data_IF_031115025512
#
_entry.id   IF_031115025512
#
_cell.length_a   1.000
_cell.length_b   1.000
_cell.length_c   1.000
_cell.angle_alpha   90.00
_cell.angle_beta   90.00
_cell.angle_gamma   90.00
#
_symmetry.space_group_name_H-M   'P 1'
#
loop_
_entity.id
_entity.type
_entity.pdbx_description
1 polymer ?
#
# COMPACT_ATOMS: atom_id res chain seq x y z
N UNK A 1 4.01 14.49 -5.06
CA UNK A 1 3.73 15.44 -6.19
C UNK A 1 4.43 14.99 -7.34
N UNK A 2 5.68 15.25 -7.39
CA UNK A 2 5.99 14.92 -9.00
C UNK A 2 6.02 13.86 -8.87
N UNK A 3 6.59 12.76 -8.55
CA UNK A 3 5.87 11.33 -9.01
C UNK A 3 4.57 10.73 -9.52
N UNK A 4 3.29 11.52 -8.47
CA UNK A 4 1.95 11.65 -9.49
C UNK A 4 1.72 11.80 -10.62
N UNK A 5 2.91 13.20 -11.25
CA UNK A 5 2.54 14.20 -12.32
C UNK A 5 3.23 13.42 -13.15
N UNK A 6 4.71 12.66 -12.87
CA UNK A 6 4.99 11.50 -13.77
C UNK A 6 4.84 10.31 -14.13
N UNK A 7 3.80 9.67 -13.30
CA UNK A 7 2.84 8.94 -13.69
C UNK A 7 1.87 8.73 -14.46
N UNK A 8 1.08 9.79 -14.15
CA UNK A 8 -0.06 10.58 -14.92
C UNK A 8 0.38 10.78 -16.21
N UNK A 9 1.70 11.50 -16.24
CA UNK A 9 2.24 11.71 -17.59
C UNK A 9 2.47 10.19 -18.51
N UNK A 10 3.10 9.87 -17.84
CA UNK A 10 3.40 7.99 -18.24
C UNK A 10 2.20 7.24 -19.16
N UNK A 11 1.51 7.37 -18.22
CA UNK A 11 -0.10 6.31 -18.60
C UNK A 11 -0.99 6.94 -19.61
N UNK A 12 -0.60 8.66 -19.94
CA UNK A 12 -0.77 9.17 -21.22
C UNK A 12 0.01 9.10 -22.08
N UNK A 13 1.10 9.04 -22.07
CA UNK A 13 1.81 8.80 -23.22
C UNK A 13 1.55 7.85 -24.33
N UNK A 14 1.17 8.67 -25.91
CA UNK A 14 0.65 7.76 -26.76
C UNK A 14 2.08 7.71 -27.64
N UNK A 15 2.41 8.56 -28.11
CA UNK A 15 3.75 8.21 -28.71
C UNK A 15 5.00 9.28 -27.99
N UNK A 16 6.22 8.70 -28.48
CA UNK A 16 7.16 9.40 -27.96
C UNK A 16 7.98 9.86 -28.93
N UNK A 17 8.77 10.91 -28.98
CA UNK A 17 9.47 11.69 -30.03
C UNK A 17 10.91 11.92 -29.05
N UNK A 18 11.82 11.19 -30.06
CA UNK A 18 13.20 11.35 -29.15
C UNK A 18 14.19 12.11 -30.89
N UNK A 19 15.05 12.72 -30.42
CA UNK A 19 15.92 13.56 -31.29
C UNK A 19 17.02 13.51 -30.43
N UNK A 20 17.99 12.99 -31.34
CA UNK A 20 19.31 13.20 -30.89
C UNK A 20 20.02 14.88 -31.63
N UNK A 21 20.28 15.47 -30.82
CA UNK A 21 20.84 17.22 -31.14
C UNK A 21 22.57 16.90 -31.21
N UNK A 22 22.74 15.73 -30.84
CA UNK A 22 24.89 15.46 -31.52
C UNK A 22 25.31 16.13 -30.00
N UNK A 23 26.56 16.27 -30.67
CA UNK A 23 27.43 15.94 -31.52
C UNK A 23 27.58 14.56 -32.46
N UNK A 24 27.68 13.86 -31.55
CA UNK A 24 27.90 11.81 -31.37
C UNK A 24 26.77 11.56 -31.71
N UNK A 25 26.65 10.48 -32.43
CA UNK A 25 25.31 9.69 -32.92
C UNK A 25 24.93 8.58 -31.47
N UNK A 26 24.08 8.09 -31.92
CA UNK A 26 23.69 7.10 -30.60
C UNK A 26 23.06 5.57 -31.30
N UNK A 27 23.22 4.92 -30.40
CA UNK A 27 22.31 3.32 -31.18
C UNK A 27 21.15 3.35 -30.02
N UNK A 28 20.29 3.37 -30.74
CA UNK A 28 18.81 3.14 -30.05
C UNK A 28 18.02 1.91 -30.72
N UNK A 29 17.98 1.30 -29.38
CA UNK A 29 17.67 -0.23 -29.22
C UNK A 29 16.03 0.18 -29.23
N UNK A 30 14.99 -0.20 -29.63
CA UNK A 30 13.74 -0.54 -29.54
C UNK A 30 13.04 -1.89 -28.90
N UNK A 31 13.23 -1.83 -27.96
CA UNK A 31 12.57 -2.90 -26.93
C UNK A 31 10.73 -3.08 -26.95
N UNK A 32 10.63 -4.11 -27.76
CA UNK A 32 8.73 -4.40 -27.74
C UNK A 32 8.20 -5.03 -26.28
N UNK A 33 6.88 -4.54 -26.16
CA UNK A 33 6.27 -4.46 -24.58
C UNK A 33 5.39 -5.86 -24.99
N UNK A 34 5.04 -5.99 -26.34
CA UNK A 34 4.25 -7.30 -26.73
C UNK A 34 4.44 -8.19 -26.87
N UNK A 35 3.71 -9.25 -27.05
CA UNK A 35 4.89 -10.50 -27.46
C UNK A 35 3.94 -10.50 -29.13
N UNK A 36 5.06 -10.79 -29.86
CA UNK A 36 4.76 -10.83 -31.39
C UNK A 36 5.42 -9.65 -32.31
N UNK A 37 5.79 -8.43 -31.54
CA UNK A 37 6.55 -7.68 -32.21
C UNK A 37 8.64 -7.45 -31.94
N UNK A 38 8.95 -6.86 -32.59
CA UNK A 38 10.08 -7.85 -32.91
C UNK A 38 11.10 -6.33 -32.44
N UNK A 39 12.48 -6.58 -31.59
CA UNK A 39 13.40 -5.84 -31.21
C UNK A 39 14.37 -5.01 -32.36
N UNK A 40 14.38 -4.00 -32.70
CA UNK A 40 14.97 -3.32 -33.72
C UNK A 40 15.85 -2.14 -33.27
N UNK A 41 17.09 -2.32 -33.63
CA UNK A 41 18.24 -1.03 -33.19
C UNK A 41 18.66 -0.16 -34.48
N UNK A 42 18.46 1.26 -34.05
CA UNK A 42 18.90 2.20 -35.28
C UNK A 42 20.04 2.82 -34.37
N UNK A 43 20.62 3.20 -35.20
CA UNK A 43 22.36 4.61 -35.11
C UNK A 43 20.69 5.70 -35.49
N UNK A 44 21.01 6.54 -34.41
CA UNK A 44 20.28 7.67 -34.73
C UNK A 44 21.56 9.04 -34.80
N UNK A 45 21.37 9.54 -36.06
CA UNK A 45 22.52 10.23 -36.15
C UNK A 45 21.97 11.79 -35.48
N UNK A 46 23.44 12.87 -35.52
CA UNK A 46 22.57 14.45 -34.79
C UNK A 46 21.83 14.65 -35.89
N UNK A 47 20.73 15.39 -35.18
CA UNK A 47 19.75 15.69 -36.00
C UNK A 47 18.67 14.87 -36.32
N UNK A 48 19.07 13.76 -36.03
CA UNK A 48 17.48 12.58 -36.45
C UNK A 48 16.48 12.66 -35.40
N UNK A 49 15.59 12.44 -35.81
CA UNK A 49 14.17 12.40 -35.00
C UNK A 49 13.88 10.65 -35.12
N UNK A 50 13.20 10.32 -34.15
CA UNK A 50 13.18 9.16 -34.09
C UNK A 50 11.54 9.32 -33.18
N UNK A 51 10.31 8.56 -33.98
CA UNK A 51 9.00 8.61 -32.94
C UNK A 51 8.46 7.36 -33.21
N UNK A 52 7.52 6.67 -31.99
CA UNK A 52 7.50 5.63 -31.15
C UNK A 52 6.37 5.92 -30.74
N UNK A 53 5.75 4.84 -31.24
CA UNK A 53 4.23 4.55 -29.91
C UNK A 53 4.18 3.69 -28.23
N UNK A 54 4.56 4.49 -27.64
CA UNK A 54 4.52 3.89 -26.52
C UNK A 54 4.20 2.96 -25.45
N UNK A 55 3.26 2.64 -26.43
CA UNK A 55 2.08 1.73 -25.95
C UNK A 55 2.54 -0.22 -26.05
N UNK A 56 3.23 0.18 -27.26
CA UNK A 56 4.35 -0.96 -28.03
C UNK A 56 5.47 -1.29 -27.66
N UNK A 57 6.44 -0.31 -27.31
CA UNK A 57 8.18 -0.18 -27.47
C UNK A 57 8.27 0.97 -26.26
N UNK A 58 9.38 0.49 -25.61
CA UNK A 58 10.06 1.02 -24.51
C UNK A 58 11.39 1.38 -25.45
N UNK A 59 12.62 2.11 -25.16
CA UNK A 59 13.67 2.21 -25.93
C UNK A 59 15.41 2.38 -24.90
N UNK A 60 16.08 1.61 -25.25
CA UNK A 60 17.35 2.16 -24.52
C UNK A 60 17.88 2.97 -25.32
N UNK A 61 19.29 4.15 -25.50
CA UNK A 61 19.56 4.79 -25.92
C UNK A 61 21.05 5.48 -25.35
N UNK A 62 21.90 4.48 -26.15
CA UNK A 62 23.21 4.61 -26.15
C UNK A 62 24.32 5.28 -26.97
N UNK A 63 24.48 6.37 -25.97
CA UNK A 63 25.81 7.05 -27.18
C UNK A 63 26.62 6.98 -27.38
N UNK A 64 27.44 6.87 -28.64
CA UNK A 64 28.99 6.84 -29.02
C UNK A 64 29.66 8.32 -28.63
N UNK A 65 30.03 7.97 -27.51
CA UNK A 65 30.75 9.65 -27.28
C UNK A 65 29.57 10.65 -26.98
N UNK A 66 30.51 11.77 -27.51
CA UNK A 66 28.89 13.13 -26.61
C UNK A 66 28.19 13.39 -27.66
N UNK A 67 27.12 13.30 -26.83
CA UNK A 67 26.07 13.07 -27.44
C UNK A 67 24.85 14.17 -26.23
N UNK A 68 23.32 14.48 -26.90
CA UNK A 68 22.42 14.83 -26.58
C UNK A 68 21.31 14.70 -27.00
N UNK A 69 20.27 13.72 -25.97
CA UNK A 69 18.87 13.75 -26.27
C UNK A 69 18.02 14.00 -25.65
N UNK A 70 16.94 14.81 -26.95
CA UNK A 70 15.61 15.44 -26.12
C UNK A 70 14.70 14.56 -26.54
N UNK A 71 13.84 14.08 -25.49
CA UNK A 71 12.45 13.72 -25.25
C UNK A 71 11.44 14.58 -24.98
N UNK A 72 10.39 14.07 -26.08
CA UNK A 72 9.25 14.42 -25.06
C UNK A 72 8.08 13.53 -25.82
N UNK A 73 6.77 13.72 -25.06
CA UNK A 73 6.02 12.60 -25.37
C UNK A 73 4.24 13.73 -26.02
N UNK A 74 3.79 12.85 -27.08
CA UNK A 74 2.38 13.32 -27.11
C UNK A 74 1.51 12.82 -26.02
N UNK A 75 0.86 13.06 -25.30
CA UNK A 75 -0.10 12.54 -24.36
C UNK A 75 -1.53 12.74 -24.81
N UNK A 76 -2.46 11.59 -24.58
CA UNK A 76 -3.88 11.31 -24.70
C UNK A 76 -4.53 12.58 -23.40
N UNK A 77 -5.61 12.71 -24.12
CA UNK A 77 -6.31 14.00 -22.43
C UNK A 77 -6.08 13.36 -21.56
N UNK A 78 -6.25 14.27 -20.32
CA UNK A 78 -6.46 13.45 -18.97
C UNK A 78 -7.67 13.12 -18.74
N UNK A 79 -7.94 11.89 -18.44
CA UNK A 79 -9.24 11.10 -17.95
C UNK A 79 -10.06 12.06 -17.01
N UNK A 80 -10.42 12.82 -17.45
CA UNK A 80 -12.01 13.31 -16.17
C UNK A 80 -12.84 12.23 -16.20
N UNK A 81 -12.85 12.21 -14.63
CA UNK A 81 -13.41 10.78 -14.45
C UNK A 81 -14.56 11.82 -13.31
N UNK A 82 -15.72 11.74 -14.03
CA UNK A 82 -16.98 11.73 -13.95
C UNK A 82 -17.64 10.89 -13.14
N UNK A 83 -17.49 11.40 -11.49
CA UNK A 83 -18.25 10.06 -10.52
C UNK A 83 -19.78 10.75 -11.19
N UNK A 84 -20.46 9.29 -12.30
CA UNK A 84 -22.12 9.25 -12.57
C UNK A 84 -22.50 8.73 -11.27
N UNK A 85 -23.93 9.26 -11.04
CA UNK A 85 -24.61 7.91 -10.22
C UNK A 85 -24.72 6.89 -10.43
N UNK A 86 -24.10 6.26 -9.82
CA UNK A 86 -24.22 4.68 -10.05
C UNK A 86 -25.60 4.26 -9.92
N UNK A 87 -26.01 3.71 -11.44
CA UNK A 87 -26.85 3.13 -11.01
C UNK A 87 -26.91 1.52 -10.91
N UNK A 88 -27.50 0.87 -9.99
CA UNK A 88 -27.82 -0.80 -9.67
C UNK A 88 -28.68 -0.71 -8.28
N UNK A 89 -28.30 -2.15 -8.05
CA UNK A 89 -29.28 -1.96 -6.87
C UNK A 89 -28.34 -2.56 -5.30
N UNK A 90 -28.09 -0.83 -4.84
CA UNK A 90 -27.37 -0.50 -3.99
C UNK A 90 -27.47 -1.95 -2.66
N UNK A 91 -28.98 -2.39 -2.76
CA UNK A 91 -29.45 -3.53 -1.58
C UNK A 91 -28.26 -4.44 -1.37
N UNK A 92 -27.55 -4.83 -2.74
CA UNK A 92 -26.50 -5.70 -2.81
C UNK A 92 -24.96 -5.16 -2.40
N UNK A 93 -25.26 -3.98 -2.46
CA UNK A 93 -24.06 -3.45 -1.79
C UNK A 93 -24.07 -3.51 -0.38
N UNK A 94 -24.89 -3.61 0.29
CA UNK A 94 -24.61 -3.77 1.91
C UNK A 94 -24.24 -2.68 2.36
N UNK A 95 -24.77 -1.46 2.20
CA UNK A 95 -24.79 -0.41 2.48
C UNK A 95 -24.79 -0.15 3.90
N UNK A 96 -23.37 -0.46 4.65
CA UNK A 96 -23.54 0.20 5.97
C UNK A 96 -23.41 1.39 6.40
N UNK A 97 -24.76 2.14 7.00
CA UNK A 97 -25.35 3.28 7.15
C UNK A 97 -24.38 4.09 8.24
N UNK A 98 -23.64 4.81 7.83
CA UNK A 98 -22.06 5.07 8.69
C UNK A 98 -22.55 5.69 10.06
N UNK A 99 -22.31 5.69 11.06
CA UNK A 99 -23.13 6.44 12.47
C UNK A 99 -23.55 7.62 11.82
N UNK A 100 -24.45 7.89 12.48
CA UNK A 100 -25.39 9.16 12.27
C UNK A 100 -24.44 10.08 12.41
N UNK A 101 -24.48 11.31 10.93
CA UNK A 101 -23.65 12.03 11.51
C UNK A 101 -23.82 13.39 12.64
N UNK A 102 -22.41 13.53 13.34
CA UNK A 102 -22.40 14.19 14.60
C UNK A 102 -23.59 15.52 14.81
N UNK A 103 -24.41 15.81 15.28
CA UNK A 103 -25.22 16.69 15.43
C UNK A 103 -24.13 18.48 15.24
N UNK A 104 -22.94 18.01 15.92
CA UNK A 104 -22.05 19.03 16.08
C UNK A 104 -21.57 19.59 14.41
N UNK A 105 -21.92 21.10 14.22
CA UNK A 105 -21.64 21.15 12.84
C UNK A 105 -20.12 21.77 13.05
N UNK A 106 -19.00 21.25 13.24
CA UNK A 106 -17.98 21.51 13.40
C UNK A 106 -17.24 20.61 12.59
N UNK A 107 -17.00 20.87 11.40
CA UNK A 107 -16.03 19.67 10.53
C UNK A 107 -14.86 19.60 11.10
N UNK A 108 -14.34 17.91 11.34
CA UNK A 108 -13.19 17.33 11.57
C UNK A 108 -12.31 17.35 10.29
N UNK A 109 -11.27 17.80 10.28
CA UNK A 109 -10.46 17.42 8.51
C UNK A 109 -9.65 16.43 8.67
N UNK A 110 -9.70 15.74 8.10
CA UNK A 110 -8.99 14.54 7.93
C UNK A 110 -7.15 14.95 7.22
N UNK A 111 -6.13 15.09 7.75
CA UNK A 111 -4.99 15.55 7.48
C UNK A 111 -4.24 14.82 6.88
N UNK A 112 -4.36 13.67 7.03
CA UNK A 112 -3.35 12.53 7.04
C UNK A 112 -3.97 11.05 6.74
N UNK A 113 -3.27 10.13 6.35
CA UNK A 113 -3.67 8.55 6.03
C UNK A 113 -2.81 7.78 5.93
N UNK A 114 -3.03 7.06 6.51
CA UNK A 114 -1.94 5.37 6.16
C UNK A 114 -2.73 4.56 6.98
N UNK A 115 -2.26 3.50 5.32
CA UNK A 115 -3.17 1.99 5.61
C UNK A 115 -2.43 0.77 5.10
N UNK A 116 -2.80 -0.39 5.36
CA UNK A 116 -2.15 -1.45 5.24
C UNK A 116 -3.63 -2.40 4.83
N UNK A 117 -3.41 -2.94 3.80
CA UNK A 117 -4.52 -4.03 2.98
C UNK A 117 -3.58 -5.27 2.33
N UNK A 118 -4.72 -6.05 1.74
CA UNK A 118 -3.89 -7.19 1.02
C UNK A 118 -3.17 -6.85 -0.08
N UNK A 119 -2.06 -7.79 -0.48
CA UNK A 119 -1.76 -7.56 -1.43
C UNK A 119 -0.77 -6.88 -2.23
N UNK A 120 0.11 -6.18 -0.83
CA UNK A 120 1.12 -5.15 -0.51
C UNK A 120 0.67 -3.52 -0.56
N UNK A 121 -0.61 -3.67 -0.54
CA UNK A 121 -1.36 -2.34 -0.85
C UNK A 121 -0.84 -1.50 0.69
N UNK A 122 0.02 -1.16 0.47
CA UNK A 122 0.76 -0.49 2.15
C UNK A 122 0.48 1.32 1.79
N UNK A 123 0.08 2.01 0.63
CA UNK A 123 0.15 3.47 0.13
C UNK A 123 -1.62 4.00 -0.23
N UNK A 124 -1.85 5.32 0.37
CA UNK A 124 -3.45 5.67 -0.39
C UNK A 124 -3.40 5.52 -1.73
N UNK A 125 -2.57 5.25 -2.69
CA UNK A 125 -2.52 5.69 -3.92
C UNK A 125 -2.96 4.06 -4.10
N UNK A 126 -1.85 3.51 -3.71
CA UNK A 126 -2.07 1.47 -4.09
C UNK A 126 -3.50 1.57 -4.27
N UNK A 127 -4.02 1.49 -3.13
CA UNK A 127 -5.28 1.42 -2.81
C UNK A 127 -6.82 1.57 -4.23
N UNK A 128 -6.36 3.39 -4.28
CA UNK A 128 -6.85 3.68 -4.92
C UNK A 128 -6.82 3.27 -6.55
N UNK A 129 -5.34 2.67 -6.82
CA UNK A 129 -5.35 1.96 -8.19
C UNK A 129 -5.72 0.62 -8.01
N UNK A 130 -5.50 -0.25 -7.11
CA UNK A 130 -6.00 -1.66 -7.04
C UNK A 130 -7.23 -1.82 -6.99
N UNK A 131 -7.95 -1.27 -5.59
CA UNK A 131 -9.09 -1.49 -5.61
C UNK A 131 -10.13 -0.79 -6.26
N UNK A 132 -10.49 0.53 -6.26
CA UNK A 132 -11.03 1.54 -6.69
C UNK A 132 -11.06 1.34 -8.65
N UNK A 133 -10.13 1.29 -9.21
CA UNK A 133 -9.82 1.67 -10.39
C UNK A 133 -9.77 0.24 -11.22
N UNK A 134 -8.86 -0.46 -10.96
CA UNK A 134 -8.86 -1.61 -11.36
C UNK A 134 -9.51 -2.62 -11.00
N UNK A 135 -9.71 -2.69 -10.19
CA UNK A 135 -11.36 -3.63 -9.69
C UNK A 135 -10.29 -5.29 -9.39
N UNK A 136 -9.18 -4.88 -8.65
CA UNK A 136 -8.50 -5.83 -8.28
C UNK A 136 -9.06 -6.78 -7.16
N UNK A 137 -9.12 -8.29 -7.52
CA UNK A 137 -9.40 -9.50 -6.68
C UNK A 137 -8.28 -9.96 -6.01
N UNK A 138 -7.77 -9.46 -4.75
CA UNK A 138 -6.78 -9.86 -3.90
C UNK A 138 -7.01 -11.04 -2.94
N UNK A 139 -8.03 -11.58 -3.14
CA UNK A 139 -8.30 -13.40 -2.79
C UNK A 139 -6.94 -14.12 -3.02
N UNK A 140 -6.59 -14.92 -2.01
CA UNK A 140 -5.38 -15.55 -2.70
C UNK A 140 -5.62 -16.95 -1.59
N UNK A 141 -5.21 -17.85 -2.23
CA UNK A 141 -5.10 -18.93 -1.20
C UNK A 141 -4.23 -18.54 0.28
N UNK A 142 -4.83 -19.36 1.20
CA UNK A 142 -4.34 -19.01 2.60
C UNK A 142 -2.41 -19.41 2.61
N UNK A 143 -1.59 -18.26 2.98
CA UNK A 143 -0.01 -18.61 2.97
C UNK A 143 0.57 -19.56 3.83
N UNK A 144 1.13 -20.85 3.04
CA UNK A 144 1.58 -21.63 3.59
C UNK A 144 2.31 -21.27 5.14
N UNK A 145 3.04 -20.20 5.16
CA UNK A 145 3.30 -19.53 6.06
C UNK A 145 2.89 -18.97 7.39
N UNK A 146 1.19 -19.15 7.01
CA UNK A 146 0.52 -19.21 8.01
C UNK A 146 -0.07 -19.58 9.01
N UNK A 147 -0.56 -21.16 8.14
CA UNK A 147 -1.07 -22.35 8.60
C UNK A 147 -1.20 -23.55 7.12
N UNK A 148 -0.65 -24.70 7.23
CA UNK A 148 -1.42 -25.44 6.10
C UNK A 148 -2.89 -25.52 6.40
N UNK A 149 -3.45 -24.87 5.42
CA UNK A 149 -4.70 -24.72 5.24
C UNK A 149 -5.34 -25.84 4.53
N UNK A 150 -4.88 -26.79 3.85
CA UNK A 150 -5.32 -28.21 3.15
C UNK A 150 -5.86 -28.91 3.79
N UNK A 151 -5.22 -28.96 4.97
CA UNK A 151 -5.77 -30.18 5.97
C UNK A 151 -7.15 -29.42 6.90
N UNK A 152 -7.72 -28.10 6.41
CA UNK A 152 -8.90 -27.64 7.08
C UNK A 152 -9.65 -27.60 6.36
N UNK A 153 -9.48 -27.65 5.08
CA UNK A 153 -10.79 -27.18 3.33
C UNK A 153 -11.46 -28.44 3.79
N UNK A 154 -12.84 -27.98 4.05
CA UNK A 154 -13.96 -28.90 3.69
C UNK A 154 -15.41 -28.38 2.72
N UNK A 155 -15.27 -28.63 1.61
CA UNK A 155 -16.46 -27.58 0.44
C UNK A 155 -17.92 -28.28 1.18
N UNK A 156 -18.28 -29.49 1.66
CA UNK A 156 -19.34 -29.88 2.22
C UNK A 156 -19.85 -29.15 3.46
N UNK A 157 -20.69 -28.24 2.99
CA UNK A 157 -21.11 -27.13 4.73
C UNK A 157 -21.97 -27.93 5.50
N UNK A 158 -22.09 -29.23 5.19
CA UNK A 158 -22.82 -30.40 6.46
C UNK A 158 -21.67 -30.69 7.51
N UNK A 159 -20.52 -30.68 6.91
CA UNK A 159 -18.96 -31.25 7.15
C UNK A 159 -18.36 -30.32 8.08
N UNK A 160 -18.51 -29.58 8.54
CA UNK A 160 -18.09 -28.04 8.87
C UNK A 160 -17.41 -28.02 10.23
N UNK A 161 -17.64 -29.45 10.77
CA UNK A 161 -16.95 -28.97 12.77
C UNK A 161 -15.32 -29.10 12.60
N UNK A 162 -15.02 -27.89 12.85
CA UNK A 162 -13.13 -27.67 12.73
C UNK A 162 -12.69 -27.58 10.86
N UNK A 163 -13.72 -27.17 10.40
CA UNK A 163 -13.22 -27.20 9.12
C UNK A 163 -13.56 -26.07 8.56
N UNK A 164 -13.14 -25.47 7.40
CA UNK A 164 -13.40 -23.89 6.64
C UNK A 164 -14.12 -24.34 5.07
N UNK A 165 -15.09 -23.99 5.15
CA UNK A 165 -15.85 -24.21 3.46
C UNK A 165 -14.32 -23.15 2.15
N UNK A 166 -14.12 -22.34 3.09
CA UNK A 166 -12.96 -21.37 1.78
C UNK A 166 -11.48 -21.52 2.67
N UNK A 167 -10.66 -21.52 1.12
CA UNK A 167 -9.74 -22.08 1.63
C UNK A 167 -8.72 -20.14 1.18
N UNK A 168 -9.46 -19.25 0.90
CA UNK A 168 -9.11 -17.94 0.01
C UNK A 168 -9.66 -16.91 1.12
N UNK A 169 -8.13 -15.75 1.04
CA UNK A 169 -8.72 -14.56 1.73
C UNK A 169 -8.28 -13.40 1.63
N UNK A 170 -7.81 -12.55 1.69
CA UNK A 170 -7.08 -11.29 2.00
C UNK A 170 -5.91 -11.14 3.26
N UNK A 171 -4.93 -11.25 2.59
CA UNK A 171 -3.77 -11.27 3.51
C UNK A 171 -2.91 -10.61 3.19
N UNK A 172 -2.17 -9.34 4.40
CA UNK A 172 -1.12 -8.33 4.43
C UNK A 172 0.00 -8.89 4.46
N UNK A 173 0.73 -8.58 3.54
CA UNK A 173 2.17 -8.95 3.58
C UNK A 173 3.21 -8.44 4.94
N UNK A 174 4.15 -9.36 5.32
CA UNK A 174 5.20 -8.51 6.00
C UNK A 174 4.83 -8.42 7.36
N UNK A 175 3.81 -9.38 7.85
CA UNK A 175 2.95 -9.00 9.26
C UNK A 175 4.17 -9.42 10.15
N UNK A 176 5.11 -10.43 9.98
CA UNK A 176 6.23 -11.16 10.86
C UNK A 176 6.67 -9.55 10.89
N UNK A 177 7.44 -8.77 10.22
CA UNK A 177 8.42 -7.46 10.44
C UNK A 177 7.97 -6.56 11.22
N UNK A 178 8.57 -5.91 12.05
CA UNK A 178 8.21 -4.61 13.01
C UNK A 178 10.39 -3.70 12.76
N UNK A 179 9.81 -2.99 12.94
CA UNK A 179 11.17 -1.62 13.80
C UNK A 179 11.28 -1.82 15.05
N UNK A 180 11.13 -3.07 15.53
CA UNK A 180 11.44 -2.72 17.00
C UNK A 180 12.14 -1.56 17.58
N UNK A 181 12.99 -1.32 17.29
CA UNK A 181 14.36 -0.47 17.64
C UNK A 181 13.40 1.17 17.69
N UNK A 182 12.75 1.15 16.78
CA UNK A 182 12.45 2.42 15.91
C UNK A 182 11.26 3.33 17.22
N UNK A 183 10.31 2.06 17.65
CA UNK A 183 9.83 2.18 19.06
C UNK A 183 10.68 2.10 20.57
N UNK A 184 11.57 1.58 20.52
CA UNK A 184 12.04 1.34 22.17
C UNK A 184 11.41 0.37 22.82
N UNK A 185 11.25 -0.72 21.65
CA UNK A 185 10.70 -2.49 22.24
C UNK A 185 12.40 -3.04 22.17
N UNK A 186 12.31 -3.79 22.49
CA UNK A 186 13.52 -4.89 23.03
C UNK A 186 13.10 -5.98 21.70
N UNK A 187 13.99 -6.61 21.21
CA UNK A 187 14.04 -7.55 20.36
C UNK A 187 13.01 -9.10 20.70
N UNK A 188 13.40 -9.47 22.18
CA UNK A 188 12.64 -10.66 22.48
C UNK A 188 11.03 -9.92 23.09
N UNK A 189 10.81 -9.04 23.30
CA UNK A 189 9.46 -8.54 23.43
C UNK A 189 8.65 -7.86 22.36
N UNK A 190 9.59 -7.86 21.13
CA UNK A 190 8.85 -7.81 19.48
C UNK A 190 8.38 -8.82 18.96
N UNK A 191 9.26 -10.12 19.78
CA UNK A 191 9.01 -11.24 19.26
C UNK A 191 7.23 -11.55 19.65
N UNK A 192 7.44 -11.35 20.96
CA UNK A 192 5.68 -11.94 21.30
C UNK A 192 4.26 -11.17 21.03
N UNK A 193 4.84 -10.01 20.63
CA UNK A 193 3.90 -8.70 20.59
C UNK A 193 2.89 -9.43 19.44
N UNK A 194 1.48 -9.55 19.88
CA UNK A 194 0.64 -9.89 18.44
C UNK A 194 1.05 -8.42 17.30
N UNK A 195 0.87 -9.50 16.52
CA UNK A 195 1.01 -8.17 15.15
C UNK A 195 0.50 -7.52 14.75
N UNK A 196 -0.83 -7.22 15.42
CA UNK A 196 -1.56 -5.89 15.11
C UNK A 196 -1.53 -5.11 16.04
N UNK A 197 -0.91 -5.35 17.34
CA UNK A 197 -0.14 -3.99 18.24
C UNK A 197 1.03 -3.57 17.08
N UNK A 198 2.35 -4.64 16.35
CA UNK A 198 3.07 -3.96 15.12
C UNK A 198 2.65 -3.01 14.06
N UNK A 199 1.44 -3.45 13.76
CA UNK A 199 0.90 -2.60 12.60
C UNK A 199 0.33 -1.64 12.69
N UNK A 200 -0.78 -1.42 14.41
CA UNK A 200 -1.12 -0.33 14.51
C UNK A 200 -0.17 0.43 14.76
N UNK A 201 1.40 -0.07 16.04
CA UNK A 201 2.74 1.48 15.62
C UNK A 201 3.03 1.83 14.34
N UNK A 202 3.50 1.16 13.48
CA UNK A 202 3.97 1.38 12.14
C UNK A 202 3.00 2.12 11.29
N UNK A 203 1.95 1.55 11.08
CA UNK A 203 0.81 2.56 10.24
C UNK A 203 0.30 3.82 11.18
N UNK A 204 -0.26 4.26 12.36
CA UNK A 204 -0.93 5.05 13.10
C UNK A 204 0.63 6.37 13.29
N UNK A 205 2.08 5.58 12.91
CA UNK A 205 3.10 6.66 13.18
C UNK A 205 3.44 7.29 11.40
N UNK A 206 3.33 6.81 10.56
CA UNK A 206 2.51 6.89 9.04
C UNK A 206 1.72 8.14 9.08
N UNK A 207 0.44 7.71 9.50
CA UNK A 207 0.11 8.83 9.38
C UNK A 207 0.08 9.94 10.01
N UNK A 208 0.57 9.91 11.71
CA UNK A 208 0.96 11.09 12.54
C UNK A 208 2.08 11.93 11.65
N UNK A 209 3.17 11.48 10.87
CA UNK A 209 4.00 12.08 10.11
C UNK A 209 3.48 12.29 9.22
N UNK A 210 2.91 11.93 8.44
CA UNK A 210 2.13 12.72 7.40
C UNK A 210 1.03 14.34 8.02
N UNK A 211 0.69 14.28 9.52
CA UNK A 211 0.00 15.57 9.52
C UNK A 211 0.79 15.97 10.00
N UNK A 212 2.52 16.01 9.86
CA UNK A 212 3.16 16.95 9.98
C UNK A 212 3.94 16.68 11.67
N UNK A 213 3.74 15.47 12.55
CA UNK A 213 3.93 15.17 14.10
C UNK A 213 5.58 14.45 14.01
N UNK A 214 6.64 14.35 14.62
CA UNK A 214 7.80 13.63 14.41
C UNK A 214 7.75 12.96 15.89
N UNK A 215 8.46 12.04 16.03
CA UNK A 215 8.80 10.89 17.05
C UNK A 215 9.76 12.08 17.88
N UNK A 216 10.86 12.81 16.75
CA UNK A 216 11.69 13.51 17.75
C UNK A 216 10.84 14.74 18.56
N UNK A 217 10.27 15.31 17.98
CA UNK A 217 9.18 16.47 18.24
C UNK A 217 8.54 15.93 19.14
N UNK A 218 7.53 14.77 19.53
CA UNK A 218 6.75 14.52 20.99
C UNK A 218 7.71 14.33 21.45
N UNK A 219 8.97 13.59 21.50
CA UNK A 219 9.91 12.95 22.96
C UNK A 219 10.26 14.37 23.58
N UNK A 220 10.16 15.27 22.86
CA UNK A 220 10.91 16.45 23.71
C UNK A 220 9.36 17.36 24.32
N UNK A 221 8.56 17.28 23.61
CA UNK A 221 7.31 18.12 24.30
C UNK A 221 5.93 16.96 23.82
N UNK A 222 5.55 16.52 25.00
CA UNK A 222 4.16 16.06 24.52
C UNK A 222 2.95 16.77 24.05
N UNK A 223 2.46 15.60 23.00
CA UNK A 223 1.15 16.25 22.56
C UNK A 223 -0.24 15.94 23.28
N UNK A 224 -1.57 16.76 23.08
CA UNK A 224 -2.67 16.12 23.47
C UNK A 224 -3.44 15.36 22.53
N UNK A 225 -2.92 14.55 21.99
CA UNK A 225 -3.67 13.73 21.00
C UNK A 225 -4.18 12.40 21.30
N UNK A 226 -5.59 11.93 21.41
CA UNK A 226 -5.71 10.65 21.10
C UNK A 226 -5.84 10.00 20.48
N UNK A 227 -5.98 8.29 20.80
CA UNK A 227 -5.80 7.39 19.80
C UNK A 227 -7.01 6.63 20.21
N UNK A 228 -7.94 6.22 18.88
CA UNK A 228 -8.79 5.32 18.76
C UNK A 228 -8.67 4.51 17.86
N UNK A 229 -8.61 2.66 18.92
CA UNK A 229 -8.07 1.54 17.57
C UNK A 229 -9.32 0.89 17.45
N UNK A 230 -10.06 0.52 16.55
CA UNK A 230 -10.93 -0.16 16.35
C UNK A 230 -9.96 -1.60 16.41
N UNK A 231 -10.63 -2.75 17.28
CA UNK A 231 -10.06 -4.06 17.54
C UNK A 231 -11.03 -4.95 17.88
N UNK A 232 -11.64 -6.32 16.91
CA UNK A 232 -12.47 -7.35 17.07
C UNK A 232 -11.51 -8.69 17.48
N UNK A 233 -10.23 -8.68 16.88
CA UNK A 233 -9.55 -9.85 17.13
C UNK A 233 -8.65 -10.17 18.06
N UNK A 234 -8.32 -11.20 18.40
CA UNK A 234 -7.97 -11.48 19.46
C UNK A 234 -6.97 -12.95 19.86
N UNK A 235 -7.03 -13.82 18.61
CA UNK A 235 -6.58 -15.42 19.00
C UNK A 235 -4.88 -15.35 18.62
N UNK A 236 -4.09 -14.04 18.98
CA UNK A 236 -2.99 -14.40 18.92
C UNK A 236 -2.90 -14.76 20.71
N UNK A 237 -3.92 -14.63 21.99
CA UNK A 237 -3.76 -14.96 22.86
C UNK A 237 -3.68 -16.46 23.16
N UNK A 238 -4.41 -17.42 21.69
CA UNK A 238 -4.42 -18.87 21.94
C UNK A 238 -3.66 -19.54 21.10
N UNK A 239 -2.58 -18.56 20.64
CA UNK A 239 -1.07 -19.37 20.31
C UNK A 239 -0.01 -19.68 21.39
N UNK A 240 0.25 -21.31 21.38
CA UNK A 240 1.15 -22.01 22.16
C UNK A 240 2.23 -20.65 22.44
N UNK A 241 2.66 -20.07 23.55
CA UNK A 241 3.70 -19.59 23.93
C UNK A 241 5.18 -19.83 23.01
N UNK A 242 5.32 -20.99 23.47
CA UNK A 242 6.67 -21.75 22.07
C UNK A 242 7.00 -20.78 20.80
N UNK A 243 5.54 -20.88 20.31
CA UNK A 243 5.40 -20.06 18.84
C UNK A 243 5.46 -18.77 18.97
N UNK A 244 4.60 -18.30 20.12
CA UNK A 244 4.28 -16.57 19.79
C UNK A 244 5.71 -16.18 21.27
N UNK A 245 6.33 -16.97 21.28
CA UNK A 245 8.29 -16.21 21.56
C UNK A 245 7.75 -16.04 23.19
N UNK A 246 7.05 -16.13 23.70
CA UNK A 246 6.43 -16.11 25.51
C UNK A 246 6.74 -14.30 25.91
N UNK A 247 6.19 -13.77 26.02
CA UNK A 247 5.91 -12.59 26.58
C UNK A 247 5.18 -12.17 27.47
N UNK A 248 4.54 -11.72 28.50
CA UNK A 248 3.66 -11.44 29.35
C UNK A 248 2.37 -11.20 29.23
N UNK A 249 1.16 -10.75 29.96
CA UNK A 249 -0.22 -10.24 29.53
C UNK A 249 -0.17 -8.60 28.45
N UNK A 250 1.09 -8.24 28.55
CA UNK A 250 1.06 -6.94 27.77
C UNK A 250 1.25 -7.36 26.14
N UNK A 251 1.98 -8.46 25.35
CA UNK A 251 2.11 -8.95 24.52
C UNK A 251 1.03 -8.80 23.51
N UNK A 252 -0.51 -9.14 24.28
CA UNK A 252 -1.47 -9.81 23.78
C UNK A 252 -2.75 -9.03 24.05
N UNK A 253 -2.73 -8.06 25.06
CA UNK A 253 -3.85 -7.30 25.75
C UNK A 253 -4.46 -6.16 24.54
N UNK A 254 -5.50 -5.95 24.51
CA UNK A 254 -6.51 -5.47 23.66
C UNK A 254 -6.17 -3.70 23.70
N UNK A 255 -6.23 -3.98 25.21
CA UNK A 255 -6.01 -2.27 25.67
C UNK A 255 -4.49 -1.29 25.69
N UNK A 256 -3.47 -2.81 25.56
CA UNK A 256 -2.36 -2.49 24.61
C UNK A 256 -2.20 -1.90 23.29
N UNK A 257 -2.77 -2.19 22.98
CA UNK A 257 -2.49 -1.68 20.93
C UNK A 257 -2.82 -0.46 20.92
N UNK A 258 -3.69 0.34 21.59
CA UNK A 258 -3.90 1.92 22.02
C UNK A 258 -3.02 2.71 22.65
N UNK A 259 -3.01 1.84 23.90
CA UNK A 259 -1.78 2.38 25.03
C UNK A 259 -0.29 2.68 24.61
N UNK A 260 0.63 1.84 23.82
CA UNK A 260 1.49 1.37 23.28
C UNK A 260 1.77 2.52 22.52
N UNK A 261 0.67 3.03 21.59
CA UNK A 261 1.05 3.86 20.72
C UNK A 261 1.32 5.34 21.55
N UNK A 262 0.22 5.39 22.58
CA UNK A 262 0.52 6.69 23.23
C UNK A 262 1.50 6.72 23.11
N UNK A 263 2.28 6.05 24.52
CA UNK A 263 3.35 5.59 25.05
C UNK A 263 4.31 5.60 24.05
N UNK A 264 4.45 5.32 23.16
CA UNK A 264 6.29 5.02 22.19
C UNK A 264 6.31 6.34 21.41
N UNK A 265 4.89 7.10 21.71
CA UNK A 265 4.78 8.47 21.53
C UNK A 265 4.94 9.65 21.82
N UNK A 266 4.72 9.76 23.33
CA UNK A 266 4.65 10.59 24.61
C UNK A 266 3.17 11.17 24.14
N UNK A 267 1.93 10.90 23.40
CA UNK A 267 0.89 11.07 23.67
C UNK A 267 0.19 10.99 25.12
N UNK A 268 -0.52 12.42 25.00
CA UNK A 268 -1.23 12.67 26.68
C UNK A 268 -3.07 12.53 26.58
N UNK A 269 -3.67 12.54 25.20
CA UNK A 269 -4.96 12.27 25.30
C UNK A 269 -5.21 11.15 25.92
N UNK A 270 -6.67 10.84 25.13
CA UNK A 270 -7.36 9.66 25.65
C UNK A 270 -6.55 8.33 24.93
N UNK A 271 -6.98 7.30 25.23
CA UNK A 271 -6.22 6.13 25.06
C UNK A 271 -7.22 5.10 24.69
N UNK A 272 -8.17 4.59 23.78
CA UNK A 272 -8.63 3.86 23.90
C UNK A 272 -8.61 2.84 22.81
N UNK A 273 -8.86 1.61 22.72
CA UNK A 273 -9.13 0.19 21.80
C UNK A 273 -10.73 -0.40 22.09
N UNK A 274 -11.83 -0.20 20.97
CA UNK A 274 -13.15 -0.39 20.86
C UNK A 274 -13.04 -1.41 20.15
#
# INVERSE_FOLDING_TARGET
EEAASFLSMMWRAKLQVVVNAGPGSAQMTMIPKLEGDAETTVIVQPGMLAIFCTDRYRFSYEPDGKALMIASWYLDQPKEYVISDVQGDLGLSGGLAGPPHPSVKRPVPVTSLSERYAFGVDEPWKLWHAYAKAGWDTAIKHPFQRWDCDIYYEWDADQTSGKSYTQHGGFSDGIELFDCRFFDISPAEAKGMDPTQRQVLEVSYVALQGAGWSKKQLQMKPANIAAFVGLDKNEWNSIPKDIAGGFGASSSANAITSNRFNYCMNLKGASMTI
#
